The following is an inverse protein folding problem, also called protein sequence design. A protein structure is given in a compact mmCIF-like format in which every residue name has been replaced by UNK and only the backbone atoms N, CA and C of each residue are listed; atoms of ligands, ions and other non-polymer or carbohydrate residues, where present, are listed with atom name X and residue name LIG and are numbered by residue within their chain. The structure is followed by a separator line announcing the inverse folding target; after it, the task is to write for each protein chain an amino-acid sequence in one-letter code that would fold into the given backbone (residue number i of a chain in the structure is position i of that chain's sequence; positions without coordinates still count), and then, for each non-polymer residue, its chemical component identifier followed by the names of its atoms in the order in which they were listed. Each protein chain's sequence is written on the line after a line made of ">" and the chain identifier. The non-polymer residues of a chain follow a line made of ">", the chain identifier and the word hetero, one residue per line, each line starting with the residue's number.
data_IF_799724188362
#
_entry.id   IF_799724188362
#
_cell.length_a   1.000
_cell.length_b   1.000
_cell.length_c   1.000
_cell.angle_alpha   90.00
_cell.angle_beta   90.00
_cell.angle_gamma   90.00
#
_symmetry.space_group_name_H-M   'P 1'
#
loop_
_entity.id
_entity.type
_entity.pdbx_description
1 polymer ?
#
# COMPACT_ATOMS: atom_id res chain seq x y z
N UNK A 1 -6.66 -3.44 7.64
CA UNK A 1 -7.74 -2.75 7.14
C UNK A 1 -8.15 -1.68 7.03
N UNK A 2 -9.43 -1.24 8.37
CA UNK A 2 -9.87 -0.40 8.96
C UNK A 2 -9.35 1.51 8.70
N UNK A 3 -7.84 0.98 9.38
CA UNK A 3 -7.48 2.28 8.68
C UNK A 3 -7.04 2.25 7.78
N UNK A 4 -6.80 2.33 6.65
CA UNK A 4 -6.92 2.49 5.27
C UNK A 4 -8.19 2.81 5.04
N UNK A 5 -9.21 2.14 5.27
CA UNK A 5 -10.86 2.59 4.44
C UNK A 5 -11.03 3.75 5.15
N UNK A 6 -10.62 4.21 6.40
CA UNK A 6 -11.62 5.31 7.46
C UNK A 6 -10.71 6.57 6.84
N UNK A 7 -9.62 6.42 6.54
CA UNK A 7 -8.30 7.61 6.14
C UNK A 7 -8.13 7.49 4.32
N UNK A 8 -9.25 6.77 3.80
CA UNK A 8 -9.39 7.71 2.58
C UNK A 8 -10.84 7.76 2.56
N UNK A 9 -11.69 7.61 3.61
CA UNK A 9 -13.28 8.21 3.46
C UNK A 9 -13.48 9.54 3.76
N UNK A 10 -12.50 9.60 5.08
CA UNK A 10 -12.35 10.90 5.31
C UNK A 10 -11.15 11.92 4.85
N UNK A 11 -10.77 11.26 3.45
CA UNK A 11 -10.04 11.96 2.61
C UNK A 11 -8.35 12.59 3.61
N UNK A 12 -7.95 11.91 5.21
CA UNK A 12 -6.84 11.58 5.29
C UNK A 12 -5.77 11.14 4.20
N UNK A 13 -6.04 10.47 3.91
CA UNK A 13 -4.91 9.29 2.84
C UNK A 13 -5.26 10.02 1.67
N UNK A 14 -4.41 11.03 1.02
CA UNK A 14 -4.97 10.97 -0.61
C UNK A 14 -4.77 9.85 -1.30
N UNK A 15 -4.98 9.42 -2.43
CA UNK A 15 -5.49 8.49 -3.35
C UNK A 15 -4.56 9.07 -4.67
N UNK A 16 -3.91 8.29 -5.57
CA UNK A 16 -3.87 8.61 -6.86
C UNK A 16 -3.21 10.18 -7.07
N UNK A 17 -2.50 10.74 -6.08
CA UNK A 17 -1.73 11.75 -6.23
C UNK A 17 -0.11 11.40 -6.53
N UNK A 18 0.77 12.71 -6.86
CA UNK A 18 2.32 11.78 -7.33
C UNK A 18 2.55 11.56 -5.42
N UNK A 19 2.37 11.98 -4.68
CA UNK A 19 3.01 11.97 -2.91
C UNK A 19 1.98 10.35 -2.13
N UNK A 20 0.69 10.25 -3.04
CA UNK A 20 -0.16 9.26 -2.31
C UNK A 20 0.42 8.05 -1.77
N UNK A 21 -0.01 7.23 -0.56
CA UNK A 21 0.24 6.05 -0.34
C UNK A 21 -0.26 4.90 -0.89
N UNK A 22 -1.56 5.17 -1.22
CA UNK A 22 -2.30 4.26 -1.98
C UNK A 22 -2.93 4.66 -3.66
N UNK A 23 -3.25 4.19 -4.42
CA UNK A 23 -3.27 4.09 -5.95
C UNK A 23 -3.88 3.36 -6.14
N UNK A 24 -4.50 3.42 -7.34
CA UNK A 24 -5.61 2.14 -8.02
C UNK A 24 -4.86 2.26 -9.70
N UNK A 25 -4.51 0.96 -10.04
CA UNK A 25 -3.77 0.31 -10.84
C UNK A 25 -3.99 -0.89 -11.03
N UNK A 26 -3.98 -1.36 -12.47
CA UNK A 26 -4.46 -2.57 -12.97
C UNK A 26 -6.03 -3.23 -12.34
N UNK A 27 -6.81 -1.90 -12.09
CA UNK A 27 -8.67 -2.21 -11.58
C UNK A 27 -8.33 -3.09 -10.22
N UNK A 28 -7.43 -2.53 -9.26
CA UNK A 28 -6.87 -2.88 -7.75
C UNK A 28 -6.39 -1.84 -7.17
N UNK A 29 -6.13 -1.89 -5.88
CA UNK A 29 -5.38 -0.89 -4.94
C UNK A 29 -3.87 -1.34 -4.48
N UNK A 30 -3.30 -0.70 -4.70
CA UNK A 30 -1.85 -0.76 -4.89
C UNK A 30 -1.47 0.21 -3.44
N UNK A 31 -0.88 -0.61 -2.78
CA UNK A 31 -0.45 -0.06 -1.32
C UNK A 31 1.24 0.27 -1.15
N UNK A 32 1.60 1.72 -1.31
CA UNK A 32 3.08 2.09 -1.64
C UNK A 32 4.08 1.49 -0.09
N UNK A 33 4.91 0.65 -0.42
CA UNK A 33 5.60 0.31 0.19
C UNK A 33 7.21 0.95 0.70
N UNK A 34 7.72 1.49 1.52
CA UNK A 34 7.11 0.91 2.70
C UNK A 34 6.77 1.79 3.34
N UNK A 35 6.27 3.15 2.87
CA UNK A 35 5.21 3.93 3.21
C UNK A 35 4.21 3.68 3.62
N UNK A 36 3.17 3.19 3.50
CA UNK A 36 2.23 3.01 3.92
C UNK A 36 1.73 2.50 4.99
N UNK A 37 3.22 1.57 5.35
CA UNK A 37 3.40 1.16 6.95
C UNK A 37 3.87 1.92 8.09
N UNK A 38 4.83 2.76 7.53
CA UNK A 38 5.13 3.80 8.20
C UNK A 38 4.87 4.96 8.83
N UNK A 39 3.73 4.66 8.09
CA UNK A 39 2.68 6.11 8.68
C UNK A 39 1.80 5.81 9.14
N UNK A 40 0.94 4.31 9.09
CA UNK A 40 0.58 3.29 10.03
C UNK A 40 0.97 3.38 11.54
N UNK A 41 2.56 2.81 11.27
CA UNK A 41 2.58 2.94 12.38
C UNK A 41 3.13 4.62 13.26
N UNK A 42 3.10 5.27 12.68
CA UNK A 42 3.12 6.51 13.32
C UNK A 42 2.08 6.94 13.70
N UNK A 43 0.96 6.43 13.30
CA UNK A 43 -0.74 7.11 13.95
C UNK A 43 -0.69 6.22 15.02
N UNK A 44 -0.33 4.97 15.37
CA UNK A 44 -0.41 3.93 16.46
C UNK A 44 0.57 3.59 17.44
N UNK A 45 0.72 4.46 18.45
CA UNK A 45 1.91 4.38 19.31
C UNK A 45 2.30 3.62 20.21
N UNK A 46 1.13 2.43 20.27
CA UNK A 46 1.46 1.01 21.04
C UNK A 46 2.07 -0.13 19.83
N UNK A 47 2.40 0.56 18.34
CA UNK A 47 3.37 -0.43 18.21
C UNK A 47 4.86 -0.76 18.20
N UNK A 48 5.31 0.88 18.78
CA UNK A 48 6.66 0.90 18.97
C UNK A 48 7.38 -0.15 19.82
N UNK A 49 6.57 -0.61 21.09
CA UNK A 49 6.68 -1.52 22.40
C UNK A 49 6.61 -3.23 21.51
N UNK A 50 5.31 -3.06 20.89
CA UNK A 50 5.02 -4.32 20.34
C UNK A 50 6.23 -4.85 19.13
N UNK A 51 6.76 -4.21 18.33
CA UNK A 51 7.49 -4.11 17.24
C UNK A 51 9.19 -4.64 18.28
N UNK A 52 9.67 -3.90 19.19
CA UNK A 52 10.30 -4.10 19.75
C UNK A 52 11.04 -5.78 20.32
N UNK A 53 9.55 -5.44 21.03
CA UNK A 53 9.42 -7.30 21.46
C UNK A 53 9.51 -8.65 20.60
N UNK A 54 9.99 -7.82 19.24
CA UNK A 54 10.50 -9.50 18.22
C UNK A 54 11.11 -8.77 17.42
N UNK A 55 11.54 -7.63 17.65
CA UNK A 55 13.48 -7.38 17.50
C UNK A 55 13.17 -6.73 15.76
N UNK A 56 12.03 -6.01 15.79
CA UNK A 56 11.45 -5.10 14.33
C UNK A 56 11.44 -3.74 14.55
N UNK A 57 11.88 -2.90 13.40
CA UNK A 57 11.10 -1.62 13.12
C UNK A 57 9.81 -2.00 12.81
N UNK A 58 9.30 -0.51 13.97
CA UNK A 58 7.56 -0.64 13.73
C UNK A 58 7.03 -0.73 12.43
N UNK A 59 7.64 -0.33 11.28
CA UNK A 59 6.58 -0.65 10.14
C UNK A 59 6.61 -1.55 9.17
N UNK A 60 7.98 -2.57 9.47
CA UNK A 60 8.11 -4.63 9.47
C UNK A 60 7.53 -5.03 10.20
N UNK A 61 7.36 -4.55 11.33
CA UNK A 61 5.94 -5.43 12.46
C UNK A 61 4.66 -5.47 11.43
N UNK A 62 4.51 -4.28 11.10
CA UNK A 62 2.96 -4.14 11.04
C UNK A 62 3.52 -4.36 9.48
N UNK A 63 3.74 -4.25 8.58
CA UNK A 63 3.99 -5.19 6.91
C UNK A 63 4.13 -6.73 7.07
N UNK A 64 4.48 -7.07 8.44
CA UNK A 64 4.63 -8.91 8.44
C UNK A 64 3.20 -9.20 8.81
N UNK A 65 2.90 -8.37 9.61
CA UNK A 65 1.01 -8.71 10.25
C UNK A 65 0.30 -8.25 8.63
N UNK A 66 -0.01 -7.41 8.00
CA UNK A 66 -0.35 -7.11 6.70
C UNK A 66 -0.46 -8.19 5.64
N UNK A 67 0.89 -8.84 5.29
CA UNK A 67 0.71 -10.02 4.86
C UNK A 67 0.39 -11.49 5.67
N UNK A 68 0.50 -11.37 7.16
CA UNK A 68 -0.44 -12.50 7.40
C UNK A 68 -1.76 -12.80 7.12
N UNK A 69 -2.33 -11.65 6.57
CA UNK A 69 -3.70 -11.18 6.36
C UNK A 69 -4.18 -12.00 4.94
N UNK A 70 -2.97 -12.23 3.89
CA UNK A 70 -3.14 -12.50 2.87
C UNK A 70 -4.47 -11.97 2.40
N UNK A 71 -4.41 -10.89 2.03
CA UNK A 71 -5.20 -9.93 1.12
C UNK A 71 -4.59 -9.37 0.30
N UNK A 72 -3.49 -9.88 -0.35
CA UNK A 72 -2.64 -9.14 -1.42
C UNK A 72 -1.97 -10.15 -2.44
N UNK A 73 -2.38 -10.05 -3.86
CA UNK A 73 -1.59 -10.54 -4.72
C UNK A 73 -0.44 -11.51 -4.51
N UNK A 74 -0.27 -12.59 -5.05
CA UNK A 74 1.52 -12.77 -5.44
C UNK A 74 1.65 -12.74 -6.48
N UNK A 75 3.01 -12.45 -7.07
CA UNK A 75 3.35 -12.75 -7.81
C UNK A 75 3.88 -14.44 -8.19
N UNK A 76 3.98 -14.64 -9.40
CA UNK A 76 3.80 -16.14 -10.28
C UNK A 76 4.82 -17.11 -9.26
N UNK A 77 6.22 -16.09 -9.08
CA UNK A 77 7.34 -16.36 -8.65
C UNK A 77 7.52 -16.61 -6.56
N UNK A 78 6.21 -16.24 -6.35
CA UNK A 78 5.88 -16.56 -4.69
C UNK A 78 6.03 -14.90 -3.92
N UNK A 79 6.76 -13.85 -5.00
CA UNK A 79 7.01 -13.00 -3.69
C UNK A 79 5.24 -12.00 -4.01
N UNK A 80 5.50 -11.26 -2.83
CA UNK A 80 4.30 -10.48 -2.13
C UNK A 80 4.25 -9.12 -3.22
N UNK A 81 5.69 -8.51 -3.35
CA UNK A 81 5.80 -6.93 -3.32
C UNK A 81 5.97 -7.11 -4.97
N UNK A 82 4.82 -5.72 -5.69
CA UNK A 82 4.55 -5.76 -6.86
C UNK A 82 5.80 -4.41 -7.65
N UNK A 83 6.30 -4.13 -8.57
CA UNK A 83 6.93 -3.15 -9.22
C UNK A 83 5.60 -2.69 -9.72
N UNK A 84 5.59 -0.98 -9.72
CA UNK A 84 4.77 -0.27 -10.70
C UNK A 84 5.95 0.77 -10.99
N UNK A 85 5.91 1.06 -12.11
CA UNK A 85 6.20 2.16 -12.78
C UNK A 85 5.60 3.28 -12.98
N UNK A 86 6.03 4.56 -12.41
CA UNK A 86 5.25 5.73 -12.62
C UNK A 86 5.85 6.47 -13.21
N UNK A 87 5.11 6.52 -14.58
CA UNK A 87 5.58 7.61 -15.98
C UNK A 87 5.14 9.28 -15.63
N UNK A 88 6.17 10.23 -14.93
CA UNK A 88 5.72 11.57 -15.09
C UNK A 88 5.98 12.08 -16.43
N UNK A 89 5.88 13.77 -17.03
CA UNK A 89 5.85 14.00 -18.04
C UNK A 89 7.55 14.53 -18.03
N UNK A 90 8.26 14.55 -16.79
CA UNK A 90 9.62 14.77 -16.92
C UNK A 90 10.86 13.69 -16.31
N UNK A 91 10.16 12.65 -15.77
CA UNK A 91 11.19 11.78 -15.04
C UNK A 91 10.06 10.28 -14.92
N UNK A 92 10.63 9.29 -14.90
CA UNK A 92 10.35 7.87 -14.40
C UNK A 92 10.85 7.93 -13.34
N UNK A 93 10.32 6.95 -12.49
CA UNK A 93 10.44 6.49 -11.14
C UNK A 93 9.83 4.63 -10.88
N UNK A 94 10.47 3.97 -10.39
CA UNK A 94 10.08 2.47 -9.85
C UNK A 94 9.15 3.03 -8.21
N UNK A 95 7.79 2.55 -8.18
CA UNK A 95 7.19 2.62 -6.95
C UNK A 95 7.05 0.90 -6.37
N UNK A 96 7.54 0.45 -5.20
CA UNK A 96 7.35 -1.21 -4.63
C UNK A 96 6.02 -0.76 -3.64
N UNK A 97 5.33 -1.98 -3.78
CA UNK A 97 4.21 -1.90 -2.67
C UNK A 97 3.12 -3.10 -3.43
N UNK A 98 1.91 -3.64 -2.52
CA UNK A 98 1.25 -4.72 -2.54
C UNK A 98 -0.10 -4.32 -3.61
N UNK A 99 -0.37 -5.17 -4.41
CA UNK A 99 -1.72 -5.29 -5.05
C UNK A 99 -2.74 -6.14 -4.21
N UNK A 100 -3.72 -5.31 -4.18
CA UNK A 100 -5.29 -6.40 -3.06
C UNK A 100 -6.09 -7.08 -4.23
N UNK A 101 -5.81 -8.21 -3.62
CA UNK A 101 -6.62 -9.03 -4.47
C UNK A 101 -8.02 -8.52 -4.73
N UNK A 102 -8.96 -7.51 -3.72
CA UNK A 102 -9.73 -7.36 -4.37
C UNK A 102 -9.68 -5.54 -3.44
N UNK A 103 -10.27 -4.72 -4.92
CA UNK A 103 -9.85 -3.62 -4.47
C UNK A 103 -11.77 -2.85 -3.43
N UNK A 104 -12.65 -4.01 -3.64
CA UNK A 104 -13.66 -3.20 -2.22
C UNK A 104 -13.43 -3.37 -0.86
N UNK A 105 -12.78 -3.82 -0.40
CA UNK A 105 -11.91 -3.69 0.79
C UNK A 105 -11.49 -2.63 1.09
N UNK A 106 -11.77 -1.63 0.11
CA UNK A 106 -10.81 -0.56 1.06
C UNK A 106 -11.66 0.70 -0.10
N UNK A 107 -12.52 0.78 -1.17
CA UNK A 107 -13.01 1.50 -1.84
C UNK A 107 -14.48 1.25 -2.01
N UNK A 108 -15.20 1.94 -1.95
CA UNK A 108 -16.76 2.06 -1.95
C UNK A 108 -17.21 1.62 -3.67
N UNK A 109 -17.14 3.02 -4.08
CA UNK A 109 -16.92 2.83 -5.39
C UNK A 109 -15.48 2.64 -6.13
N UNK A 110 -14.96 1.98 -6.82
CA UNK A 110 -13.53 1.70 -6.98
C UNK A 110 -12.98 3.09 -8.24
N UNK A 111 -11.77 3.93 -7.80
CA UNK A 111 -11.89 4.91 -8.34
C UNK A 111 -10.66 4.40 -9.44
N UNK A 112 -10.94 5.24 -10.66
CA UNK A 112 -10.18 5.25 -12.05
C UNK A 112 -8.91 4.71 -11.62
N UNK A 113 -7.86 3.92 -12.46
CA UNK A 113 -6.68 3.64 -12.28
C UNK A 113 -5.84 4.80 -12.37
N UNK A 114 -4.70 5.15 -12.09
CA UNK A 114 -3.69 6.54 -12.25
C UNK A 114 -2.98 6.28 -13.38
N UNK A 115 -3.25 7.10 -13.98
CA UNK A 115 -2.81 7.19 -15.58
C UNK A 115 -1.61 6.89 -15.47
N UNK A 116 -0.50 7.68 -14.36
CA UNK A 116 0.82 7.49 -14.60
C UNK A 116 1.18 5.85 -14.56
N UNK A 117 0.88 4.98 -14.02
CA UNK A 117 1.19 4.43 -13.00
C UNK A 117 1.04 2.79 -14.15
N UNK A 118 1.84 1.77 -14.23
CA UNK A 118 1.60 0.32 -14.68
C UNK A 118 2.33 -0.69 -13.98
N UNK A 119 1.89 -1.72 -13.77
CA UNK A 119 2.74 -2.49 -13.04
C UNK A 119 3.42 -3.46 -13.78
N UNK A 120 4.50 -3.69 -13.29
CA UNK A 120 5.37 -4.58 -13.98
C UNK A 120 5.23 -6.26 -13.69
N UNK A 121 4.71 -6.57 -14.69
CA UNK A 121 4.55 -8.29 -14.67
C UNK A 121 5.83 -9.26 -15.01
#
# INVERSE_FOLDING_TARGET
>A
MAWLKAGIASRRLIINDAKALVHTVSDTAYLVSPGVFQRYAQEHPLIGPLAKQEQQQPWQWVQKRFERLQLHRKQPSGLNIWTCDVVGPRKSRRLHGYLLEDPTRLFQDVPPNNPYLSVLR
#
